data_IF_012853826767
#
_entry.id   IF_012853826767
#
_cell.length_a   1.000
_cell.length_b   1.000
_cell.length_c   1.000
_cell.angle_alpha   90.00
_cell.angle_beta   90.00
_cell.angle_gamma   90.00
#
_symmetry.space_group_name_H-M   'P 1'
#
loop_
_entity.id
_entity.type
_entity.pdbx_description
1 polymer ?
#
# COMPACT_ATOMS: atom_id res chain seq x y z
N UNK A 1 -33.36 -76.58 -108.77
CA UNK A 1 -33.49 -76.66 -107.42
C UNK A 1 -33.49 -75.43 -107.09
N UNK A 2 -34.52 -75.24 -106.64
CA UNK A 2 -35.10 -74.90 -105.39
C UNK A 2 -34.75 -73.56 -104.79
N UNK A 3 -35.82 -72.25 -104.37
CA UNK A 3 -36.31 -71.96 -103.15
C UNK A 3 -35.95 -71.24 -102.20
N UNK A 4 -35.90 -70.40 -101.66
CA UNK A 4 -37.27 -69.23 -101.69
C UNK A 4 -36.87 -68.28 -100.36
N UNK A 5 -37.62 -66.99 -100.53
CA UNK A 5 -37.87 -66.24 -99.22
C UNK A 5 -36.98 -65.74 -98.59
N UNK A 6 -37.02 -64.08 -98.52
CA UNK A 6 -36.95 -63.16 -96.86
C UNK A 6 -38.32 -63.47 -96.56
N UNK A 7 -38.52 -63.42 -95.22
CA UNK A 7 -39.61 -62.03 -94.47
C UNK A 7 -38.51 -60.69 -93.87
N UNK A 8 -39.15 -59.96 -92.95
CA UNK A 8 -39.33 -58.68 -92.86
C UNK A 8 -38.94 -59.18 -91.28
N UNK A 9 -38.63 -57.92 -89.90
CA UNK A 9 -38.59 -58.35 -88.58
C UNK A 9 -38.24 -56.81 -87.88
N UNK A 10 -39.05 -55.57 -88.17
CA UNK A 10 -38.35 -54.73 -86.94
C UNK A 10 -39.11 -55.22 -85.30
N UNK A 11 -38.13 -54.51 -84.48
CA UNK A 11 -38.75 -54.15 -83.04
C UNK A 11 -38.60 -53.10 -82.74
N UNK A 12 -38.99 -51.82 -82.25
CA UNK A 12 -38.48 -50.73 -81.87
C UNK A 12 -38.69 -51.60 -79.51
N UNK A 13 -37.37 -50.78 -78.98
CA UNK A 13 -37.58 -50.57 -77.57
C UNK A 13 -36.60 -49.83 -77.47
N UNK A 14 -36.60 -48.72 -76.78
CA UNK A 14 -37.91 -48.27 -75.57
C UNK A 14 -37.30 -46.53 -75.45
N UNK A 15 -37.63 -45.38 -75.21
CA UNK A 15 -37.29 -44.78 -74.55
C UNK A 15 -37.23 -44.38 -72.95
N UNK A 16 -38.12 -45.60 -72.20
CA UNK A 16 -38.08 -45.39 -70.97
C UNK A 16 -37.25 -45.52 -70.04
N UNK A 17 -35.86 -46.52 -70.72
CA UNK A 17 -34.64 -46.63 -70.11
C UNK A 17 -33.31 -45.52 -69.68
N UNK A 18 -33.82 -44.34 -70.36
CA UNK A 18 -32.71 -43.12 -70.94
C UNK A 18 -33.51 -42.30 -69.78
N UNK A 19 -34.62 -42.06 -69.70
CA UNK A 19 -35.22 -41.14 -69.02
C UNK A 19 -35.50 -41.50 -67.59
N UNK A 20 -35.02 -42.75 -67.26
CA UNK A 20 -34.54 -43.23 -65.83
C UNK A 20 -33.49 -43.13 -65.28
N UNK A 21 -32.38 -43.28 -66.66
CA UNK A 21 -31.15 -42.78 -66.29
C UNK A 21 -30.75 -41.45 -65.90
N UNK A 22 -31.75 -40.60 -66.93
CA UNK A 22 -31.33 -38.59 -66.67
C UNK A 22 -31.99 -38.23 -64.99
N UNK A 23 -32.94 -39.20 -65.32
CA UNK A 23 -33.86 -38.51 -64.05
C UNK A 23 -32.97 -38.94 -62.45
N UNK A 24 -32.15 -39.81 -62.47
CA UNK A 24 -31.15 -40.14 -61.37
C UNK A 24 -30.31 -39.26 -61.43
N UNK A 25 -29.53 -39.09 -62.37
CA UNK A 25 -28.43 -38.12 -62.90
C UNK A 25 -29.21 -36.81 -62.33
N UNK A 26 -30.30 -35.83 -62.78
CA UNK A 26 -31.26 -35.05 -62.33
C UNK A 26 -30.73 -35.07 -60.38
N UNK A 27 -31.39 -35.86 -59.85
CA UNK A 27 -31.84 -36.31 -58.25
C UNK A 27 -30.55 -36.43 -57.76
N UNK A 28 -29.56 -36.96 -58.07
CA UNK A 28 -27.69 -36.64 -57.90
C UNK A 28 -27.36 -35.49 -57.90
N UNK A 29 -27.71 -34.33 -58.89
CA UNK A 29 -27.19 -33.36 -58.89
C UNK A 29 -28.12 -32.53 -57.63
N UNK A 30 -28.92 -32.48 -57.62
CA UNK A 30 -29.62 -31.71 -56.96
C UNK A 30 -29.40 -31.96 -55.48
N UNK A 31 -28.82 -33.52 -55.03
CA UNK A 31 -28.53 -33.53 -53.98
C UNK A 31 -27.26 -33.24 -52.93
N UNK A 32 -26.48 -33.49 -54.43
CA UNK A 32 -24.84 -32.68 -54.46
C UNK A 32 -25.42 -31.43 -53.96
N UNK A 33 -26.06 -30.29 -54.65
CA UNK A 33 -26.11 -29.11 -54.64
C UNK A 33 -26.61 -29.04 -53.62
N UNK A 34 -27.40 -29.15 -52.33
CA UNK A 34 -28.00 -29.47 -51.36
C UNK A 34 -26.99 -29.39 -50.21
N UNK A 35 -26.24 -30.65 -50.36
CA UNK A 35 -25.33 -31.00 -49.77
C UNK A 35 -24.05 -30.22 -49.29
N UNK A 36 -23.64 -29.27 -50.72
CA UNK A 36 -22.67 -28.05 -50.56
C UNK A 36 -23.00 -27.43 -50.17
N UNK A 37 -24.26 -26.69 -50.21
CA UNK A 37 -24.58 -25.51 -49.68
C UNK A 37 -25.03 -25.58 -48.37
N UNK A 38 -25.39 -26.19 -47.76
CA UNK A 38 -25.52 -26.96 -46.60
C UNK A 38 -23.58 -26.83 -45.37
N UNK A 39 -23.38 -27.57 -46.32
CA UNK A 39 -21.60 -27.58 -45.95
C UNK A 39 -21.06 -26.24 -45.36
N UNK A 40 -21.59 -25.24 -46.51
CA UNK A 40 -20.49 -23.84 -46.95
C UNK A 40 -21.69 -23.11 -45.60
N UNK A 41 -22.74 -23.06 -45.75
CA UNK A 41 -23.73 -22.53 -44.30
C UNK A 41 -22.76 -22.84 -43.11
N UNK A 42 -22.67 -24.27 -42.67
CA UNK A 42 -22.68 -24.52 -41.68
C UNK A 42 -21.06 -24.09 -41.18
N UNK A 43 -20.02 -24.46 -42.55
CA UNK A 43 -18.47 -23.90 -42.43
C UNK A 43 -19.07 -22.49 -41.63
N UNK A 44 -19.58 -21.69 -42.37
CA UNK A 44 -20.00 -20.37 -42.06
C UNK A 44 -19.96 -19.57 -40.58
N UNK A 45 -21.21 -20.03 -40.33
CA UNK A 45 -21.61 -20.63 -38.89
C UNK A 45 -20.44 -20.97 -37.82
N UNK A 46 -19.83 -21.99 -38.15
CA UNK A 46 -18.74 -21.97 -37.19
C UNK A 46 -17.53 -21.45 -37.08
N UNK A 47 -16.81 -20.86 -38.63
CA UNK A 47 -15.99 -19.56 -38.53
C UNK A 47 -16.42 -18.26 -38.28
N UNK A 48 -17.76 -17.98 -37.80
CA UNK A 48 -18.13 -16.24 -37.25
C UNK A 48 -18.48 -16.64 -35.74
N UNK A 49 -18.18 -17.87 -35.18
CA UNK A 49 -18.75 -18.00 -33.82
C UNK A 49 -17.32 -18.25 -33.52
N UNK A 50 -16.34 -18.67 -33.77
CA UNK A 50 -15.02 -18.65 -33.57
C UNK A 50 -14.59 -17.25 -33.61
N UNK A 51 -14.44 -16.47 -34.18
CA UNK A 51 -14.03 -15.16 -34.73
C UNK A 51 -14.82 -14.16 -33.38
N UNK A 52 -16.02 -14.27 -33.66
CA UNK A 52 -16.55 -13.90 -32.13
C UNK A 52 -16.12 -13.93 -31.07
N UNK A 53 -15.69 -15.38 -30.46
CA UNK A 53 -15.28 -15.69 -29.07
C UNK A 53 -14.09 -15.41 -29.00
N UNK A 54 -13.07 -15.48 -30.22
CA UNK A 54 -11.55 -14.65 -30.01
C UNK A 54 -11.77 -12.92 -29.93
N UNK A 55 -12.64 -12.52 -30.36
CA UNK A 55 -12.81 -11.22 -30.11
C UNK A 55 -13.46 -10.31 -28.67
N UNK A 56 -14.41 -11.24 -28.26
CA UNK A 56 -14.39 -11.15 -26.92
C UNK A 56 -13.61 -11.33 -26.14
N UNK A 57 -12.78 -12.62 -26.03
CA UNK A 57 -12.32 -12.90 -25.00
C UNK A 57 -10.46 -11.85 -25.52
N UNK A 58 -10.27 -11.34 -26.47
CA UNK A 58 -8.95 -10.63 -26.73
C UNK A 58 -9.58 -8.90 -26.07
N UNK A 59 -11.16 -8.60 -26.51
CA UNK A 59 -11.54 -7.63 -25.28
C UNK A 59 -11.40 -7.92 -24.15
N UNK A 60 -11.76 -8.67 -23.38
CA UNK A 60 -12.02 -8.97 -22.12
C UNK A 60 -10.58 -9.03 -21.91
N UNK A 61 -9.98 -9.66 -22.43
CA UNK A 61 -7.74 -9.45 -21.76
C UNK A 61 -7.21 -8.47 -22.31
N UNK A 62 -7.50 -7.72 -23.76
CA UNK A 62 -7.44 -6.21 -23.64
C UNK A 62 -7.89 -5.02 -22.36
N UNK A 63 -9.13 -5.21 -22.16
CA UNK A 63 -9.60 -4.46 -21.16
C UNK A 63 -9.50 -4.42 -20.00
N UNK A 64 -9.54 -6.19 -19.30
CA UNK A 64 -8.65 -6.35 -18.02
C UNK A 64 -7.12 -6.04 -18.07
N UNK A 65 -6.52 -6.11 -19.06
CA UNK A 65 -4.90 -5.29 -18.90
C UNK A 65 -5.15 -3.52 -19.31
N UNK A 66 -5.73 -3.58 -19.43
CA UNK A 66 -6.15 -2.15 -19.53
C UNK A 66 -6.64 -1.10 -18.14
N UNK A 67 -7.62 -1.90 -17.40
CA UNK A 67 -8.04 -1.86 -16.48
C UNK A 67 -6.71 -1.51 -15.08
N UNK A 68 -5.73 -2.29 -15.68
CA UNK A 68 -4.28 -2.30 -15.19
C UNK A 68 -3.49 -1.37 -15.78
N UNK A 69 -3.83 -0.58 -16.77
CA UNK A 69 -2.92 0.55 -17.06
C UNK A 69 -3.22 1.46 -15.95
N UNK A 70 -2.08 1.94 -15.05
CA UNK A 70 -1.87 3.15 -15.06
C UNK A 70 -2.78 3.97 -13.83
N UNK A 71 -2.77 3.38 -12.27
CA UNK A 71 -2.37 3.90 -11.26
C UNK A 71 -0.96 4.79 -11.54
N UNK A 72 -1.76 6.34 -11.62
CA UNK A 72 -0.41 7.14 -11.58
C UNK A 72 0.07 7.18 -10.09
N UNK A 73 0.97 6.68 -10.24
CA UNK A 73 1.87 6.14 -8.83
C UNK A 73 1.55 7.87 -7.80
N UNK A 74 0.87 7.49 -7.15
CA UNK A 74 0.51 9.09 -6.16
C UNK A 74 1.65 9.00 -5.10
N UNK A 75 1.83 10.37 -5.00
CA UNK A 75 2.79 10.68 -4.36
C UNK A 75 1.50 11.65 -3.30
N UNK A 76 2.04 10.90 -1.57
CA UNK A 76 1.07 11.36 -0.86
C UNK A 76 1.45 12.99 -0.75
N UNK A 77 0.54 13.57 -0.47
CA UNK A 77 0.44 15.13 -0.47
C UNK A 77 0.72 15.78 0.53
N UNK A 78 0.88 14.88 1.56
CA UNK A 78 1.27 15.13 3.47
C UNK A 78 2.57 15.04 3.71
N UNK A 79 2.90 14.36 2.25
CA UNK A 79 4.82 13.37 2.61
C UNK A 79 6.18 14.56 2.26
N UNK A 80 6.79 15.19 3.37
CA UNK A 80 8.18 15.69 3.42
C UNK A 80 8.93 14.71 3.00
N UNK A 81 9.70 14.72 1.85
CA UNK A 81 11.25 13.96 2.03
C UNK A 81 10.77 12.67 2.18
N UNK A 82 9.81 11.84 2.04
CA UNK A 82 8.75 10.52 2.58
C UNK A 82 8.27 10.70 3.72
N UNK A 83 8.84 11.47 4.68
CA UNK A 83 8.42 11.60 5.56
C UNK A 83 7.03 12.56 6.06
N UNK A 84 6.33 11.62 6.95
CA UNK A 84 5.23 12.81 7.83
C UNK A 84 5.32 13.03 9.45
N UNK A 85 5.37 14.31 9.35
CA UNK A 85 5.13 14.72 10.74
C UNK A 85 3.95 14.08 11.58
N UNK A 86 4.33 14.24 12.86
CA UNK A 86 3.49 14.28 13.79
C UNK A 86 2.51 15.42 14.06
N UNK A 87 0.94 15.88 13.87
CA UNK A 87 0.68 16.68 14.27
C UNK A 87 -0.17 16.69 15.19
N UNK A 88 -0.55 15.99 16.06
CA UNK A 88 -1.31 15.13 16.77
C UNK A 88 -0.79 14.24 17.54
N UNK A 89 -1.10 14.08 18.85
CA UNK A 89 -0.85 12.92 19.84
C UNK A 89 -1.57 12.58 20.27
N UNK A 90 -3.20 12.94 20.41
CA UNK A 90 -4.62 12.45 20.81
C UNK A 90 -5.18 10.73 20.27
N UNK A 91 -5.79 10.31 20.65
CA UNK A 91 -6.22 8.74 20.86
C UNK A 91 -5.20 7.91 21.35
N UNK A 92 -3.77 7.96 21.53
CA UNK A 92 -2.72 7.08 22.35
C UNK A 92 -3.31 6.68 23.28
N UNK A 93 -3.68 5.57 23.51
CA UNK A 93 -3.86 5.23 25.33
C UNK A 93 -2.20 4.42 25.48
N UNK A 94 -1.85 5.58 26.45
CA UNK A 94 -1.37 5.05 27.13
C UNK A 94 -1.24 4.35 28.59
N UNK A 95 -0.93 3.01 28.45
CA UNK A 95 -1.48 2.27 29.01
C UNK A 95 0.27 2.73 30.43
N UNK A 96 -0.17 3.46 31.39
CA UNK A 96 0.74 3.64 32.07
C UNK A 96 0.95 2.55 33.30
N UNK A 97 2.00 1.84 33.59
CA UNK A 97 2.35 0.96 34.55
C UNK A 97 2.63 2.00 35.51
N UNK A 98 1.52 1.27 36.74
CA UNK A 98 1.63 2.37 37.89
C UNK A 98 2.70 2.13 38.65
N UNK A 99 3.31 3.57 38.75
CA UNK A 99 3.66 3.94 40.44
C UNK A 99 2.37 3.81 41.55
N UNK A 100 1.90 3.48 41.75
CA UNK A 100 0.70 3.69 42.64
C UNK A 100 1.01 4.42 44.17
N UNK A 101 0.93 5.63 43.69
CA UNK A 101 1.21 5.87 45.47
C UNK A 101 -0.36 6.63 45.55
N UNK A 102 -1.43 5.74 45.81
CA UNK A 102 -2.40 6.02 46.45
C UNK A 102 -2.66 6.19 47.83
N UNK A 103 -2.18 7.71 48.15
CA UNK A 103 -2.51 8.11 49.42
C UNK A 103 -3.74 9.20 49.34
N UNK A 104 -5.14 8.77 49.64
CA UNK A 104 -6.04 9.34 50.28
C UNK A 104 -6.27 10.15 51.51
N UNK A 105 -6.00 11.34 50.91
CA UNK A 105 -6.15 12.73 51.90
C UNK A 105 -7.50 13.43 51.40
N UNK A 106 -8.31 13.64 52.76
CA UNK A 106 -9.25 14.38 52.38
C UNK A 106 -9.13 16.32 52.20
N UNK A 107 -9.97 16.71 51.92
CA UNK A 107 -10.12 18.18 51.36
C UNK A 107 -9.62 19.05 52.97
N UNK A 108 -8.97 19.55 52.34
CA UNK A 108 -8.38 20.62 53.17
C UNK A 108 -7.83 22.05 52.85
N UNK A 109 -8.39 22.87 53.11
CA UNK A 109 -8.04 24.26 52.38
C UNK A 109 -6.67 25.01 52.17
N UNK A 110 -6.70 25.90 50.65
CA UNK A 110 -5.28 26.28 50.29
C UNK A 110 -4.43 27.09 50.99
N UNK A 111 -3.45 27.09 51.13
CA UNK A 111 -2.86 28.70 50.60
C UNK A 111 -2.34 28.48 49.57
N UNK A 112 -2.39 29.65 48.63
CA UNK A 112 -1.84 29.79 47.28
C UNK A 112 -0.49 29.68 47.04
N UNK A 113 0.50 28.87 46.61
CA UNK A 113 1.42 28.45 46.01
C UNK A 113 1.47 29.63 44.87
N UNK A 114 2.71 30.41 45.22
CA UNK A 114 2.73 31.61 44.27
C UNK A 114 3.09 30.45 42.82
N UNK A 115 3.18 30.63 41.60
CA UNK A 115 3.33 29.78 40.63
C UNK A 115 4.74 30.70 40.24
N UNK A 116 5.74 29.72 40.31
CA UNK A 116 7.23 29.37 39.35
C UNK A 116 6.71 30.09 38.25
N UNK A 117 7.68 31.06 37.70
CA UNK A 117 8.05 31.50 36.36
C UNK A 117 7.76 30.23 35.26
N UNK A 118 7.07 30.20 34.79
CA UNK A 118 6.75 29.04 33.04
C UNK A 118 8.18 29.76 32.90
N UNK A 119 9.43 28.83 32.37
CA UNK A 119 10.56 28.96 31.63
C UNK A 119 10.19 29.97 30.13
N UNK A 120 10.20 31.18 30.37
CA UNK A 120 10.04 31.44 28.55
C UNK A 120 10.59 30.71 27.27
N UNK A 121 9.84 30.31 26.63
CA UNK A 121 10.43 29.84 25.40
C UNK A 121 12.14 30.17 24.87
N UNK A 122 13.13 29.12 25.22
CA UNK A 122 14.13 29.49 25.13
C UNK A 122 14.56 29.64 22.55
N UNK A 123 15.23 30.64 22.54
CA UNK A 123 15.16 30.53 21.16
C UNK A 123 15.97 29.81 20.63
N UNK A 124 16.14 28.43 21.45
CA UNK A 124 16.72 27.09 20.70
C UNK A 124 15.83 26.63 19.73
N UNK A 125 16.77 26.06 19.06
CA UNK A 125 16.36 25.15 17.40
C UNK A 125 15.13 24.23 18.21
N UNK A 126 13.84 23.24 17.39
CA UNK A 126 12.93 22.57 17.83
C UNK A 126 13.92 20.94 17.31
N UNK A 127 14.17 20.20 18.35
CA UNK A 127 14.77 19.13 18.32
C UNK A 127 13.87 17.97 17.14
N UNK A 128 14.60 17.62 15.99
CA UNK A 128 13.97 16.88 15.11
C UNK A 128 14.39 15.61 15.58
N UNK A 129 13.76 14.62 15.53
CA UNK A 129 13.03 13.33 15.73
C UNK A 129 12.69 13.06 14.67
N UNK A 130 13.44 11.54 13.60
CA UNK A 130 13.32 11.05 12.47
C UNK A 130 13.45 9.78 12.93
N UNK A 131 12.43 8.97 12.38
CA UNK A 131 12.19 7.26 12.85
C UNK A 131 11.87 6.76 11.10
N UNK A 132 12.49 6.03 11.05
CA UNK A 132 12.29 5.47 9.53
C UNK A 132 11.73 3.64 10.51
N UNK A 133 10.75 3.77 9.75
CA UNK A 133 9.31 2.27 10.67
C UNK A 133 8.97 1.82 9.50
N UNK A 134 9.39 0.03 9.94
CA UNK A 134 8.75 -0.74 8.84
C UNK A 134 7.75 -1.55 10.20
N UNK A 135 6.37 -1.60 9.90
CA UNK A 135 5.59 -1.93 10.74
C UNK A 135 5.10 -3.81 11.17
N UNK A 136 6.38 -4.28 10.64
CA UNK A 136 6.37 -5.38 11.06
C UNK A 136 7.76 -6.13 11.37
N UNK A 137 8.38 -4.22 11.94
CA UNK A 137 10.12 -5.12 12.82
C UNK A 137 9.60 -4.81 13.99
N UNK A 138 9.98 -5.93 14.52
CA UNK A 138 9.55 -5.87 16.18
C UNK A 138 10.83 -4.70 17.06
N UNK A 139 11.57 -4.52 16.74
CA UNK A 139 12.63 -3.46 17.06
C UNK A 139 12.03 -1.67 17.02
N UNK A 140 11.03 -1.93 16.11
CA UNK A 140 10.36 -0.75 14.95
C UNK A 140 9.17 -0.88 16.47
N UNK A 141 8.50 -1.95 16.79
CA UNK A 141 7.59 -2.14 17.88
C UNK A 141 8.05 -1.39 19.30
N UNK A 142 9.19 -2.50 19.75
CA UNK A 142 9.71 -2.07 20.28
C UNK A 142 10.26 -0.60 20.83
N UNK A 143 10.77 0.12 19.94
CA UNK A 143 11.02 1.45 20.00
C UNK A 143 9.91 2.20 20.34
N UNK A 144 8.72 1.81 19.68
CA UNK A 144 7.62 2.81 19.65
C UNK A 144 6.59 2.88 20.84
N UNK A 145 6.81 1.70 21.29
CA UNK A 145 5.67 0.93 23.29
C UNK A 145 6.71 1.80 23.60
N UNK A 146 8.12 1.35 23.83
CA UNK A 146 8.64 2.40 25.31
C UNK A 146 8.81 3.88 24.72
N UNK A 147 8.83 4.45 24.02
CA UNK A 147 9.06 5.92 23.74
C UNK A 147 7.97 6.33 23.50
N UNK A 148 6.60 5.75 22.80
CA UNK A 148 5.78 6.53 22.64
C UNK A 148 5.00 7.42 23.80
N UNK A 149 5.15 7.09 25.19
CA UNK A 149 4.89 8.18 26.13
C UNK A 149 5.56 9.37 26.33
N UNK A 150 6.11 9.44 26.09
CA UNK A 150 7.15 11.03 26.24
C UNK A 150 7.83 11.55 24.87
N UNK A 151 7.65 10.90 23.98
CA UNK A 151 7.36 11.44 22.44
C UNK A 151 6.03 12.35 22.17
N UNK A 152 5.18 11.58 23.04
CA UNK A 152 3.47 12.47 23.28
C UNK A 152 4.14 13.69 23.63
N UNK A 153 4.84 13.63 24.98
CA UNK A 153 4.90 14.77 25.87
C UNK A 153 5.22 15.65 25.56
N UNK A 154 6.66 15.58 24.67
CA UNK A 154 7.40 16.23 24.01
C UNK A 154 7.26 16.88 22.65
N UNK A 155 5.98 16.26 21.83
CA UNK A 155 4.62 17.11 20.86
C UNK A 155 4.28 17.96 21.88
N UNK A 156 3.47 17.32 22.10
CA UNK A 156 2.46 18.33 22.92
C UNK A 156 3.23 19.74 23.23
N UNK A 157 4.19 19.98 24.15
CA UNK A 157 5.08 20.65 24.69
C UNK A 157 5.86 21.50 23.68
N UNK A 158 5.52 20.88 22.28
CA UNK A 158 6.42 21.86 21.24
C UNK A 158 8.28 21.53 21.48
N UNK A 159 8.69 20.97 22.10
CA UNK A 159 9.95 20.60 22.14
C UNK A 159 10.68 19.59 21.33
N UNK A 160 9.94 18.65 20.53
CA UNK A 160 10.27 17.99 19.28
C UNK A 160 9.57 18.14 18.23
N UNK A 161 9.84 18.35 17.00
CA UNK A 161 9.70 18.04 15.96
C UNK A 161 9.70 16.41 15.51
N UNK A 162 8.86 15.39 15.75
CA UNK A 162 8.43 14.17 15.48
C UNK A 162 7.82 13.57 13.89
N UNK A 163 9.05 13.14 13.09
CA UNK A 163 8.46 12.83 11.88
C UNK A 163 9.09 11.34 11.45
N UNK A 164 7.72 10.26 11.21
CA UNK A 164 7.48 9.00 11.14
C UNK A 164 7.96 8.89 9.09
N UNK A 165 8.71 7.85 9.06
CA UNK A 165 9.21 8.01 7.87
C UNK A 165 8.94 6.38 7.34
N UNK A 166 8.05 5.95 6.95
CA UNK A 166 7.00 4.27 6.49
C UNK A 166 7.89 4.02 5.61
N UNK A 167 8.27 2.49 5.68
CA UNK A 167 9.33 1.81 4.81
C UNK A 167 9.04 0.37 5.14
N UNK A 168 9.67 -0.17 4.05
CA UNK A 168 9.11 -1.78 3.92
C UNK A 168 9.96 -3.05 3.71
N UNK A 169 11.12 -2.76 4.41
CA UNK A 169 12.53 -3.72 4.21
C UNK A 169 11.68 -5.11 4.62
N UNK A 170 11.03 -5.47 5.53
CA UNK A 170 10.47 -6.47 5.48
C UNK A 170 8.91 -7.52 4.36
N UNK A 171 9.16 -6.59 3.53
CA UNK A 171 7.76 -7.32 2.25
C UNK A 171 7.94 -8.71 2.07
N UNK A 172 9.05 -9.29 1.97
CA UNK A 172 9.35 -10.46 1.97
C UNK A 172 9.17 -10.83 3.08
N UNK A 173 8.69 -11.42 4.37
CA UNK A 173 8.77 -11.95 5.61
C UNK A 173 7.40 -11.62 5.49
N UNK A 174 6.57 -12.09 5.43
CA UNK A 174 5.02 -11.92 5.38
C UNK A 174 4.13 -13.08 4.54
N UNK A 175 4.88 -14.29 4.97
CA UNK A 175 3.94 -15.33 3.44
C UNK A 175 3.58 -14.79 2.07
N UNK A 176 4.29 -13.77 1.08
CA UNK A 176 3.53 -13.49 0.29
C UNK A 176 3.02 -12.31 0.10
N UNK A 177 2.14 -11.57 1.45
CA UNK A 177 1.37 -10.83 1.64
C UNK A 177 1.55 -9.35 1.10
N UNK A 178 2.77 -9.08 1.60
CA UNK A 178 3.82 -7.70 1.14
C UNK A 178 2.86 -6.79 2.44
N UNK A 179 3.00 -7.59 3.61
CA UNK A 179 2.35 -6.63 4.47
C UNK A 179 3.13 -5.49 5.02
N UNK A 180 4.33 -5.38 5.07
CA UNK A 180 5.34 -4.16 5.38
C UNK A 180 4.65 -2.94 4.20
N UNK A 181 4.86 -3.68 3.08
CA UNK A 181 4.67 -2.19 2.12
C UNK A 181 3.11 -1.79 2.15
N UNK A 182 2.28 -3.07 2.61
CA UNK A 182 0.91 -2.59 2.84
C UNK A 182 0.42 -1.12 3.72
N UNK A 183 1.51 -1.39 4.95
CA UNK A 183 0.87 -1.20 6.33
C UNK A 183 1.87 0.03 5.61
N UNK A 184 3.08 0.60 5.17
CA UNK A 184 3.38 1.71 5.14
C UNK A 184 2.69 2.18 3.63
N UNK A 185 1.66 1.66 2.73
CA UNK A 185 1.49 2.38 2.06
C UNK A 185 -0.11 2.99 2.90
N UNK A 186 -0.64 2.19 3.57
CA UNK A 186 -1.35 3.00 4.29
C UNK A 186 -1.68 3.95 5.44
N UNK A 187 -0.45 3.77 6.02
CA UNK A 187 -0.14 4.81 6.94
C UNK A 187 0.17 6.20 6.23
N UNK A 188 0.63 6.49 4.51
CA UNK A 188 0.63 7.37 4.03
C UNK A 188 -0.93 7.90 3.78
N UNK A 189 -1.67 6.99 3.48
CA UNK A 189 -2.95 7.18 3.17
C UNK A 189 -3.71 7.95 4.41
N UNK A 190 -3.73 7.36 5.53
CA UNK A 190 -3.93 7.94 6.90
C UNK A 190 -3.09 9.48 6.98
N UNK A 191 -1.96 9.71 6.64
CA UNK A 191 -1.48 11.44 7.03
C UNK A 191 -1.74 11.75 5.92
N UNK A 192 -2.13 11.36 4.63
CA UNK A 192 -2.81 12.24 3.59
C UNK A 192 -4.20 12.62 3.92
N UNK A 193 -5.10 12.08 4.53
CA UNK A 193 -6.38 12.11 4.75
C UNK A 193 -7.13 12.88 5.95
N UNK A 194 -5.87 11.84 7.02
CA UNK A 194 -6.19 12.22 8.54
C UNK A 194 -5.29 12.13 9.08
N UNK A 195 -4.09 13.86 8.91
CA UNK A 195 -3.17 13.79 9.94
C UNK A 195 -3.09 13.78 11.34
N UNK A 196 -4.18 13.99 11.98
CA UNK A 196 -4.42 14.36 12.92
C UNK A 196 -4.66 12.75 13.78
N UNK A 197 -4.77 11.34 12.81
CA UNK A 197 -5.19 10.78 13.31
C UNK A 197 -3.98 9.34 13.16
N UNK A 198 -2.74 10.12 12.72
CA UNK A 198 -1.83 9.78 11.85
C UNK A 198 -0.74 8.78 13.14
N UNK A 199 -0.59 9.41 13.96
CA UNK A 199 0.42 8.87 15.22
C UNK A 199 -0.51 8.00 15.82
N UNK A 200 -1.75 7.94 16.48
CA UNK A 200 -2.61 6.58 16.87
C UNK A 200 -2.40 5.88 16.07
N UNK A 201 -2.90 5.65 14.35
CA UNK A 201 -2.40 4.52 13.74
C UNK A 201 -1.08 3.70 13.73
N UNK A 202 -0.12 4.86 13.51
CA UNK A 202 1.29 4.29 13.76
C UNK A 202 1.85 3.50 14.97
N UNK A 203 1.03 3.79 16.12
CA UNK A 203 0.87 3.15 17.25
C UNK A 203 0.14 2.22 17.55
N UNK A 204 -0.66 2.25 17.35
CA UNK A 204 -1.98 1.27 16.80
C UNK A 204 -1.21 -0.24 15.67
N UNK A 205 -0.32 -0.12 14.67
CA UNK A 205 0.26 -1.18 13.79
C UNK A 205 1.20 -1.26 14.46
N UNK A 206 1.63 -1.15 15.36
CA UNK A 206 2.92 -1.46 16.13
C UNK A 206 2.65 -2.32 17.51
N UNK A 207 1.46 -1.41 18.47
CA UNK A 207 0.85 -2.72 19.28
C UNK A 207 0.45 -4.07 19.30
N UNK A 208 -0.20 -3.99 17.69
CA UNK A 208 -1.07 -4.82 17.14
C UNK A 208 -0.05 -5.18 16.03
N UNK A 209 0.98 -5.62 15.99
CA UNK A 209 1.81 -6.27 15.11
C UNK A 209 1.18 -7.71 14.86
N UNK A 210 1.83 -8.08 13.97
CA UNK A 210 1.39 -9.35 13.12
C UNK A 210 2.67 -10.35 13.54
N UNK A 211 2.15 -11.41 13.75
CA UNK A 211 3.64 -12.37 13.56
C UNK A 211 4.88 -12.41 12.39
N UNK A 212 5.72 -12.73 12.54
CA UNK A 212 6.58 -12.07 11.45
C UNK A 212 6.46 -13.77 11.02
N UNK A 213 6.45 -13.86 9.67
CA UNK A 213 6.29 -14.65 8.43
C UNK A 213 4.93 -15.20 8.43
N UNK A 214 4.26 -14.29 9.05
CA UNK A 214 2.64 -14.60 8.74
C UNK A 214 1.93 -14.21 7.93
N UNK A 215 1.04 -14.16 7.76
CA UNK A 215 0.00 -13.69 6.19
C UNK A 215 -0.23 -11.70 7.04
N UNK A 216 -0.08 -11.26 7.86
CA UNK A 216 -0.23 -9.96 8.73
C UNK A 216 -2.07 -9.47 8.28
N UNK A 217 -1.85 -8.52 8.39
CA UNK A 217 -3.65 -7.67 7.93
C UNK A 217 -3.41 -7.70 6.36
N UNK A 218 -4.92 -7.99 6.44
CA UNK A 218 -5.71 -7.54 5.38
C UNK A 218 -5.65 -6.38 5.11
N UNK A 219 -5.86 -5.56 3.86
CA UNK A 219 -6.13 -4.06 3.22
C UNK A 219 -7.44 -3.48 4.10
N UNK A 220 -8.51 -4.34 4.14
CA UNK A 220 -9.74 -4.11 4.88
C UNK A 220 -9.43 -4.25 6.26
N UNK A 221 -8.74 -4.73 7.01
CA UNK A 221 -8.21 -4.83 8.39
C UNK A 221 -7.46 -3.35 8.45
N UNK A 222 -6.00 -3.21 7.55
CA UNK A 222 -5.48 -2.20 7.97
C UNK A 222 -6.47 -0.86 7.83
N UNK A 223 -8.03 -0.69 7.00
CA UNK A 223 -8.79 -0.04 6.72
C UNK A 223 -9.45 0.31 8.60
N UNK A 224 -9.73 -1.24 8.81
CA UNK A 224 -10.22 -1.24 9.92
C UNK A 224 -9.94 -0.52 11.27
N UNK A 225 -8.01 -1.17 11.59
CA UNK A 225 -7.35 -0.05 12.33
C UNK A 225 -7.32 1.20 12.42
N UNK A 226 -7.15 1.93 10.86
CA UNK A 226 -6.86 3.29 10.83
C UNK A 226 -8.41 3.99 11.16
N UNK A 227 -9.56 3.72 11.19
CA UNK A 227 -10.86 3.63 11.04
C UNK A 227 -10.67 3.96 13.28
N UNK A 228 -10.09 2.63 13.94
CA UNK A 228 -10.16 2.86 15.37
C UNK A 228 -9.36 3.87 15.94
N UNK A 229 -8.47 4.20 15.08
CA UNK A 229 -7.48 5.32 15.27
C UNK A 229 -7.68 6.56 15.31
N UNK A 230 -9.02 6.94 14.84
CA UNK A 230 -9.84 8.09 15.14
C UNK A 230 -10.39 9.34 13.84
N UNK A 231 -9.51 8.56 12.77
CA UNK A 231 -9.66 9.50 11.40
C UNK A 231 -10.99 9.87 11.05
N UNK A 232 -10.76 11.52 10.87
CA UNK A 232 -11.78 12.18 10.69
C UNK A 232 -12.54 12.06 9.26
N UNK A 233 -12.04 11.39 8.38
CA UNK A 233 -12.49 10.88 7.36
C UNK A 233 -12.85 9.47 6.38
N UNK A 234 -13.44 8.45 7.18
CA UNK A 234 -12.90 6.95 7.60
C UNK A 234 -13.49 6.52 5.90
N UNK A 235 -14.42 6.91 5.18
CA UNK A 235 -14.81 6.57 3.84
C UNK A 235 -13.56 6.81 3.05
N UNK A 236 -12.86 7.81 3.38
CA UNK A 236 -11.64 8.61 2.20
C UNK A 236 -10.07 7.34 2.68
N UNK A 237 -10.32 7.66 3.85
CA UNK A 237 -8.96 6.85 4.29
C UNK A 237 -9.17 4.96 3.93
N UNK A 238 -10.55 4.92 4.13
CA UNK A 238 -10.63 3.35 3.42
C UNK A 238 -10.58 2.52 2.25
N UNK A 239 -11.09 3.99 1.04
CA UNK A 239 -10.76 3.80 -0.42
C UNK A 239 -9.39 3.74 -0.59
N UNK A 240 -8.65 4.49 0.00
CA UNK A 240 -7.35 4.45 -0.26
C UNK A 240 -6.23 3.59 0.11
N UNK A 241 -6.49 3.04 1.18
CA UNK A 241 -5.77 1.87 1.93
C UNK A 241 -6.52 0.85 1.04
N UNK A 242 -7.54 0.50 0.65
CA UNK A 242 -7.89 -0.59 -0.12
C UNK A 242 -7.72 -0.89 -1.65
N UNK A 243 -7.53 0.34 -2.22
CA UNK A 243 -7.39 0.40 -3.47
C UNK A 243 -5.46 0.42 -3.66
N UNK A 244 -5.01 0.69 -2.96
CA UNK A 244 -3.23 0.31 -2.03
C UNK A 244 -2.84 1.83 -3.12
N UNK A 245 -3.29 2.91 -3.00
CA UNK A 245 -2.94 4.10 -3.66
C UNK A 245 -1.64 4.33 -3.86
N UNK A 246 -1.11 4.14 -2.61
CA UNK A 246 0.30 4.29 -2.21
C UNK A 246 1.61 3.22 -1.72
N UNK A 247 1.28 2.12 -2.72
CA UNK A 247 1.74 0.71 -2.65
C UNK A 247 3.18 1.32 -3.21
N UNK A 248 3.13 2.29 -4.58
CA UNK A 248 4.52 2.13 -5.21
C UNK A 248 5.21 3.56 -5.23
N UNK A 249 4.36 4.56 -4.49
CA UNK A 249 5.06 5.26 -3.27
C UNK A 249 5.68 4.53 -2.38
N UNK A 250 5.50 3.80 -1.45
CA UNK A 250 5.91 3.31 0.18
C UNK A 250 7.55 2.27 -0.77
N UNK A 251 7.24 1.57 -2.09
CA UNK A 251 8.43 0.66 -2.17
C UNK A 251 9.61 1.76 -2.57
N UNK A 252 9.32 3.04 -3.55
CA UNK A 252 10.24 3.62 -4.10
C UNK A 252 11.07 4.75 -2.60
N UNK A 253 10.35 5.09 -1.70
CA UNK A 253 10.43 5.86 -0.63
C UNK A 253 11.50 4.71 0.44
N UNK A 254 10.91 3.46 0.43
CA UNK A 254 12.35 2.61 1.13
C UNK A 254 13.32 2.02 0.16
N UNK A 255 13.15 2.26 -1.12
CA UNK A 255 14.41 2.46 -2.21
C UNK A 255 15.30 3.77 -1.52
N UNK A 256 14.55 4.76 -1.59
CA UNK A 256 15.48 5.81 -1.92
C UNK A 256 16.49 5.70 -0.15
N UNK A 257 15.54 5.19 1.12
CA UNK A 257 16.29 5.33 2.31
C UNK A 257 17.38 4.39 2.68
N UNK A 258 17.04 3.26 1.43
CA UNK A 258 18.01 2.25 1.56
C UNK A 258 19.58 2.70 0.80
N UNK A 259 19.09 3.65 -0.36
CA UNK A 259 20.61 4.03 -1.03
C UNK A 259 21.01 5.52 -0.48
N UNK A 260 20.48 6.06 0.69
CA UNK A 260 20.96 7.54 1.31
C UNK A 260 19.69 7.98 2.28
N UNK A 261 20.06 8.58 3.41
CA UNK A 261 19.10 9.22 4.46
C UNK A 261 19.78 10.74 3.94
N UNK A 262 18.80 11.73 3.51
CA UNK A 262 18.69 12.61 3.35
C UNK A 262 19.43 13.19 4.52
N UNK A 263 20.25 15.01 4.67
CA UNK A 263 20.74 15.42 5.56
C UNK A 263 21.25 14.56 6.72
N UNK A 264 21.74 13.55 6.45
CA UNK A 264 22.70 12.99 7.17
C UNK A 264 24.39 12.17 6.44
N UNK A 265 25.26 12.35 7.50
CA UNK A 265 26.65 11.95 6.67
C UNK A 265 27.09 10.49 6.02
N UNK A 266 26.03 10.36 4.73
CA UNK A 266 25.90 9.17 4.53
C UNK A 266 25.60 7.80 5.23
N UNK A 267 24.21 8.05 5.84
CA UNK A 267 23.60 6.84 6.56
C UNK A 267 22.63 6.26 5.88
N UNK A 268 22.84 4.99 5.47
CA UNK A 268 21.70 4.32 5.14
C UNK A 268 20.65 3.22 5.58
N UNK A 269 19.79 3.19 5.29
CA UNK A 269 18.79 2.36 5.98
C UNK A 269 19.30 0.84 5.66
N UNK A 270 19.80 0.21 6.87
CA UNK A 270 20.13 -0.96 7.19
C UNK A 270 19.51 -2.20 7.79
N UNK A 271 18.68 -1.26 8.49
CA UNK A 271 17.37 -1.75 9.82
C UNK A 271 16.81 -1.33 10.23
N UNK A 272 15.36 -1.68 10.44
CA UNK A 272 14.75 -0.75 10.75
C UNK A 272 14.04 -1.06 12.84
N UNK A 273 14.23 -0.53 13.53
CA UNK A 273 13.99 0.99 13.22
C UNK A 273 15.21 1.85 13.06
N UNK A 274 15.08 2.72 12.23
CA UNK A 274 16.35 3.90 12.16
C UNK A 274 15.90 4.80 12.94
N UNK A 275 16.46 5.54 14.12
CA UNK A 275 15.95 6.73 14.94
C UNK A 275 16.90 7.65 14.78
N UNK A 276 17.01 8.83 13.94
CA UNK A 276 17.63 10.48 14.39
C UNK A 276 17.26 11.49 14.92
N UNK A 277 18.42 11.76 15.76
CA UNK A 277 17.83 12.98 16.32
C UNK A 277 18.84 14.32 15.68
N UNK A 278 18.76 15.23 15.11
CA UNK A 278 19.36 16.32 14.56
C UNK A 278 20.18 15.57 13.52
N UNK A 279 19.77 14.71 13.00
CA UNK A 279 20.36 13.86 11.85
C UNK A 279 21.63 12.90 12.46
N UNK A 280 21.82 12.99 13.98
CA UNK A 280 22.84 11.71 14.54
C UNK A 280 21.94 10.23 15.09
N UNK A 281 22.06 9.09 14.34
CA UNK A 281 22.10 8.06 14.66
C UNK A 281 21.87 7.46 15.95
N UNK A 282 20.73 7.25 16.87
CA UNK A 282 20.51 6.52 17.96
C UNK A 282 21.28 4.85 17.72
N UNK A 283 21.71 4.55 18.37
CA UNK A 283 22.23 3.30 18.76
C UNK A 283 21.89 2.52 19.82
N UNK A 284 21.41 2.88 20.44
CA UNK A 284 21.02 2.65 22.29
C UNK A 284 20.20 1.73 22.44
N UNK A 285 19.77 1.09 23.44
CA UNK A 285 18.46 0.56 23.89
C UNK A 285 16.98 1.01 23.30
N UNK A 286 16.35 0.07 22.42
CA UNK A 286 14.88 0.58 21.93
C UNK A 286 14.00 0.66 23.22
N UNK A 287 14.12 -0.50 23.69
CA UNK A 287 13.15 -0.60 25.12
C UNK A 287 13.45 0.59 25.90
N UNK A 288 14.66 1.80 26.00
CA UNK A 288 15.02 2.22 27.40
C UNK A 288 14.52 3.21 27.58
N UNK A 289 13.35 4.24 27.70
CA UNK A 289 13.13 5.55 27.00
C UNK A 289 13.71 6.53 27.94
N UNK A 290 14.69 6.17 28.78
CA UNK A 290 15.62 7.56 30.13
C UNK A 290 16.76 6.90 29.25
N UNK A 291 17.32 6.21 28.66
CA UNK A 291 18.95 6.28 27.71
C UNK A 291 18.18 6.89 26.02
N UNK A 292 17.52 7.03 25.71
CA UNK A 292 16.51 7.82 24.72
C UNK A 292 16.79 9.01 24.98
N UNK A 293 16.15 8.89 25.92
CA UNK A 293 15.71 11.04 26.29
C UNK A 293 17.23 11.26 26.69
N UNK A 294 18.36 10.68 27.42
CA UNK A 294 19.50 11.49 27.79
C UNK A 294 20.46 11.71 26.21
N UNK A 295 20.11 10.50 25.24
CA UNK A 295 20.80 10.79 24.01
C UNK A 295 20.37 12.02 23.19
N UNK A 296 18.82 12.31 23.44
CA UNK A 296 18.30 13.66 22.56
C UNK A 296 18.89 14.96 23.66
N UNK A 297 18.69 14.89 24.65
CA UNK A 297 19.73 15.94 25.58
C UNK A 297 20.83 15.99 25.61
N UNK A 298 21.76 15.36 24.59
CA UNK A 298 23.34 14.94 24.44
C UNK A 298 23.70 15.86 23.08
N UNK A 299 22.62 15.55 22.18
CA UNK A 299 22.88 15.87 20.42
C UNK A 299 22.00 17.35 20.77
N UNK A 300 21.18 18.07 21.49
CA UNK A 300 20.54 18.94 21.86
C UNK A 300 21.75 19.94 22.09
N UNK A 301 22.41 19.55 23.38
CA UNK A 301 23.39 20.13 24.48
C UNK A 301 25.09 20.52 23.19
N UNK A 302 25.25 19.63 22.27
CA UNK A 302 26.32 19.61 21.43
C UNK A 302 25.97 20.48 20.21
N UNK A 303 24.58 20.83 19.76
CA UNK A 303 23.93 21.65 19.22
C UNK A 303 24.18 23.13 19.63
N UNK A 304 23.91 23.03 20.72
CA UNK A 304 23.89 24.42 21.32
C UNK A 304 25.01 24.79 21.65
N UNK A 305 26.25 24.14 22.06
CA UNK A 305 27.94 24.54 22.28
C UNK A 305 28.31 24.85 20.68
N UNK A 306 28.04 24.20 19.44
CA UNK A 306 28.43 24.15 17.85
C UNK A 306 28.16 25.41 17.83
N UNK A 307 27.28 26.49 18.06
CA UNK A 307 26.63 27.90 17.47
C UNK A 307 27.17 28.86 17.97
N UNK A 308 27.86 29.83 17.40
CA UNK A 308 28.71 31.13 17.94
C UNK A 308 28.55 31.53 18.63
N UNK A 309 28.25 31.83 20.00
CA UNK A 309 28.17 33.14 20.69
C UNK A 309 28.66 34.26 20.27
N UNK A 310 26.98 35.37 20.19
CA UNK A 310 26.79 36.66 19.97
C UNK A 310 27.82 37.10 20.34
N UNK A 311 28.37 37.97 18.83
CA UNK A 311 30.07 39.06 19.22
C UNK A 311 29.43 39.84 19.94
N UNK A 312 29.78 40.43 21.44
CA UNK A 312 29.25 41.57 21.94
C UNK A 312 29.06 42.50 21.22
N UNK A 313 28.20 43.16 20.81
CA UNK A 313 28.23 45.25 20.30
C UNK A 313 29.26 45.73 21.05
N UNK A 314 30.02 46.35 20.27
CA UNK A 314 30.40 47.23 20.96
C UNK A 314 29.32 48.63 21.53
N UNK A 315 29.47 48.37 22.80
CA UNK A 315 28.52 49.71 23.31
C UNK A 315 29.52 51.14 23.00
N UNK A 316 28.99 51.99 22.46
CA UNK A 316 29.44 53.67 22.35
C UNK A 316 30.09 54.02 23.53
#
# INVERSE_FOLDING_TARGET
>A
MSSDQTPSGEQPAAPEARDRREAVREKAQKVHAKQTRARRIRAGIIGVGIVAVVGVVAVCVTWAVISTTSTQALTPAAAKADGFAVTDVDGVVIAQEGVNDSTSTEAGTTPTATADPTPAPTDAPEIEIRVYVDYLSTGSAEFQLANAPQLSTWVDEGAVSLTYYPVAMLTAKSNGTKYSLRAAAASACVATHASDAFFAFNNALLNQQPDVDADGYSDTELADIAQASGVSNPKVVRACIENGDFLSWAKKATERAVEDIPETDGVQLTGTPLVLVNGSVYVGALDNPKEFAQFVLTIDSDAYYQTPSPTPTPTP
#
